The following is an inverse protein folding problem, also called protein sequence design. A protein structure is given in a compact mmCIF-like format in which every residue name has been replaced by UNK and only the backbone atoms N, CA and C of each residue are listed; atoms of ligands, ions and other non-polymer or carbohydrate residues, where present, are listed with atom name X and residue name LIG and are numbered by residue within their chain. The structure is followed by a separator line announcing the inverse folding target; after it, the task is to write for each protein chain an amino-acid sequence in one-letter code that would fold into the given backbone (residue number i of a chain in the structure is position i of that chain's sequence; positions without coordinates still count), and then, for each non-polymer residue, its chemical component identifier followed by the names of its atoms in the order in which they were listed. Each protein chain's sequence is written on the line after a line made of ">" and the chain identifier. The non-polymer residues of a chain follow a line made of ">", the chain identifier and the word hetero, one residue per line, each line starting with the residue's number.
data_IF_342548770024
#
_entry.id   IF_342548770024
#
_cell.length_a   1.000
_cell.length_b   1.000
_cell.length_c   1.000
_cell.angle_alpha   90.00
_cell.angle_beta   90.00
_cell.angle_gamma   90.00
#
_symmetry.space_group_name_H-M   'P 1'
#
loop_
_entity.id
_entity.type
_entity.pdbx_description
1 polymer ?
#
# COMPACT_ATOMS: atom_id res chain seq x y z
N UNK A 1 8.99 -10.11 4.24
CA UNK A 1 7.78 -9.71 5.78
C UNK A 1 8.49 -9.35 6.45
N UNK A 2 9.76 -10.40 6.97
CA UNK A 2 10.63 -9.65 8.13
C UNK A 2 11.03 -8.12 8.06
N UNK A 3 12.00 -7.78 7.40
CA UNK A 3 12.31 -6.60 7.03
C UNK A 3 11.34 -5.50 7.14
N UNK A 4 10.13 -5.72 6.66
CA UNK A 4 9.30 -4.55 6.19
C UNK A 4 8.65 -4.57 8.20
N UNK A 5 8.31 -5.76 8.92
CA UNK A 5 8.31 -5.71 10.09
C UNK A 5 8.95 -4.80 10.90
N UNK A 6 10.52 -4.99 10.72
CA UNK A 6 11.68 -4.57 12.06
C UNK A 6 11.71 -2.94 11.32
N UNK A 7 11.61 -2.46 10.05
CA UNK A 7 11.87 -1.41 9.62
C UNK A 7 10.75 -0.31 10.40
N UNK A 8 9.10 -1.10 10.37
CA UNK A 8 7.74 -0.50 10.58
C UNK A 8 8.13 -0.20 12.37
N UNK A 9 8.93 -0.57 13.24
CA UNK A 9 8.46 -1.02 14.32
C UNK A 9 9.83 0.01 14.81
N UNK A 10 10.54 0.33 14.03
CA UNK A 10 11.73 0.93 14.15
C UNK A 10 11.21 2.63 13.59
N UNK A 11 10.40 2.48 12.58
CA UNK A 11 10.16 3.82 11.84
C UNK A 11 9.21 4.30 13.02
N UNK A 12 8.19 3.61 13.74
CA UNK A 12 7.18 3.94 15.06
C UNK A 12 7.71 4.15 16.24
N UNK A 13 8.95 3.67 16.46
CA UNK A 13 10.07 4.11 17.61
C UNK A 13 10.65 5.10 17.85
N UNK A 14 10.89 5.91 15.95
CA UNK A 14 11.70 7.01 15.97
C UNK A 14 10.58 8.33 16.11
N UNK A 15 9.32 8.07 16.15
CA UNK A 15 8.24 9.12 15.82
C UNK A 15 8.14 8.79 16.85
N UNK A 16 7.90 7.88 18.02
CA UNK A 16 7.65 8.01 19.23
C UNK A 16 8.63 8.85 20.23
N UNK A 17 9.57 8.49 19.79
CA UNK A 17 10.79 9.45 20.46
C UNK A 17 10.96 11.31 19.72
N UNK A 18 10.13 11.54 18.90
CA UNK A 18 9.79 12.66 18.47
C UNK A 18 11.20 13.24 18.04
N UNK A 19 11.70 11.92 17.27
CA UNK A 19 13.33 12.38 16.32
C UNK A 19 12.57 12.44 14.61
N UNK A 20 11.14 11.48 14.50
CA UNK A 20 10.72 12.41 12.78
C UNK A 20 9.68 12.52 13.54
N UNK A 21 9.67 13.51 12.70
CA UNK A 21 8.40 13.92 11.74
C UNK A 21 7.41 12.65 11.35
N UNK A 22 5.89 13.02 10.84
CA UNK A 22 5.08 12.10 10.07
C UNK A 22 5.86 12.09 8.57
N UNK A 23 5.97 13.17 8.08
CA UNK A 23 6.79 13.49 6.69
C UNK A 23 7.71 13.16 6.73
N UNK A 24 8.36 13.12 8.14
CA UNK A 24 9.88 12.92 7.24
C UNK A 24 10.10 11.04 7.69
N UNK A 25 9.30 10.73 8.24
CA UNK A 25 9.41 9.14 8.51
C UNK A 25 8.97 8.45 7.16
N UNK A 26 7.77 8.60 6.63
CA UNK A 26 7.71 8.38 4.88
C UNK A 26 8.49 8.99 3.97
N UNK A 27 9.02 9.95 4.01
CA UNK A 27 9.76 10.37 2.93
C UNK A 27 11.22 9.53 2.95
N UNK A 28 11.55 9.34 4.41
CA UNK A 28 13.11 8.21 4.87
C UNK A 28 12.31 7.06 4.33
N UNK A 29 11.64 6.28 4.63
CA UNK A 29 11.34 4.97 4.29
C UNK A 29 11.12 4.88 2.70
N UNK A 30 10.12 5.64 2.13
CA UNK A 30 9.87 5.98 0.96
C UNK A 30 11.40 6.22 0.02
N UNK A 31 12.72 6.76 0.08
CA UNK A 31 13.45 6.79 -0.02
C UNK A 31 14.27 5.46 -0.15
N UNK A 32 14.55 5.22 1.32
CA UNK A 32 15.16 3.60 1.63
C UNK A 32 15.04 2.86 0.39
N UNK A 33 13.52 2.14 0.44
CA UNK A 33 13.25 1.50 -0.57
C UNK A 33 13.32 1.67 -2.39
N UNK A 34 13.51 3.29 -2.77
CA UNK A 34 13.86 3.73 -3.87
C UNK A 34 15.30 3.34 -4.20
N UNK A 35 15.96 4.42 -3.29
CA UNK A 35 17.06 4.09 -3.74
C UNK A 35 17.87 3.20 -3.03
N UNK A 36 17.65 2.50 -2.23
CA UNK A 36 17.73 1.08 -1.68
C UNK A 36 17.51 -0.07 -3.11
N UNK A 37 16.66 0.06 -3.59
CA UNK A 37 16.11 -0.74 -4.51
C UNK A 37 17.13 -0.46 -6.10
N UNK A 38 16.95 0.57 -5.99
CA UNK A 38 17.68 1.42 -7.52
C UNK A 38 19.77 0.67 -7.03
N UNK A 39 19.85 0.74 -5.99
CA UNK A 39 21.50 0.35 -5.89
C UNK A 39 21.38 -0.58 -5.77
N UNK A 40 20.53 -1.50 -5.24
CA UNK A 40 20.56 -3.61 -5.82
C UNK A 40 20.74 -3.60 -6.86
N UNK A 41 19.87 -3.06 -7.47
CA UNK A 41 19.51 -3.32 -9.27
C UNK A 41 20.67 -2.61 -10.00
N UNK A 42 21.52 -1.80 -9.50
CA UNK A 42 23.07 -1.36 -10.00
C UNK A 42 23.79 -2.95 -9.61
N UNK A 43 23.96 -3.35 -8.69
CA UNK A 43 24.79 -4.62 -8.20
C UNK A 43 24.53 -5.50 -9.30
N UNK A 44 23.19 -5.93 -9.25
CA UNK A 44 22.90 -6.70 -10.06
C UNK A 44 23.28 -6.65 -12.30
N UNK A 45 23.24 -5.50 -12.24
CA UNK A 45 23.50 -4.88 -13.97
C UNK A 45 25.03 -5.24 -13.76
N UNK A 46 26.34 -4.90 -12.48
CA UNK A 46 27.11 -4.84 -12.74
C UNK A 46 28.48 -6.11 -11.88
N UNK A 47 27.58 -6.64 -11.06
CA UNK A 47 28.54 -7.85 -10.62
C UNK A 47 27.83 -9.05 -10.40
N UNK A 48 26.85 -9.08 -11.33
CA UNK A 48 25.98 -11.01 -11.53
C UNK A 48 26.21 -11.25 -12.77
N UNK A 49 26.85 -12.26 -12.53
CA UNK A 49 27.53 -12.86 -14.35
C UNK A 49 26.42 -14.88 -13.64
N UNK A 50 26.58 -14.89 -14.96
CA UNK A 50 26.11 -16.66 -14.98
C UNK A 50 27.06 -17.58 -13.77
N UNK A 51 28.37 -17.24 -13.99
CA UNK A 51 29.03 -18.18 -13.28
C UNK A 51 28.59 -18.24 -11.60
N UNK A 52 28.38 -17.05 -10.58
CA UNK A 52 28.09 -16.89 -9.63
C UNK A 52 26.49 -16.64 -9.41
N UNK A 53 25.58 -17.89 -9.48
CA UNK A 53 24.56 -17.71 -9.20
C UNK A 53 24.37 -17.41 -7.66
N UNK A 54 24.60 -17.35 -6.99
CA UNK A 54 24.52 -17.00 -5.26
C UNK A 54 25.02 -15.81 -4.94
N UNK A 55 25.72 -14.99 -5.72
CA UNK A 55 26.06 -13.44 -5.88
C UNK A 55 23.89 -12.80 -6.35
N UNK A 56 24.31 -13.58 -7.12
CA UNK A 56 22.83 -13.00 -7.68
C UNK A 56 21.21 -13.13 -7.01
N UNK A 57 21.38 -14.21 -5.80
CA UNK A 57 20.22 -14.45 -5.25
C UNK A 57 20.39 -13.68 -4.08
N UNK A 58 21.65 -13.22 -3.45
CA UNK A 58 21.99 -12.20 -2.26
C UNK A 58 21.39 -10.85 -2.32
N UNK A 59 21.86 -10.63 -3.51
CA UNK A 59 21.46 -9.11 -4.35
C UNK A 59 19.98 -9.19 -4.27
N UNK A 60 19.27 -10.31 -4.84
CA UNK A 60 17.61 -10.18 -5.04
C UNK A 60 17.15 -10.14 -4.11
N UNK A 61 17.35 -11.01 -2.89
CA UNK A 61 17.18 -11.03 -1.43
C UNK A 61 17.32 -9.65 -0.48
N UNK A 62 18.57 -8.86 -0.97
CA UNK A 62 18.34 -7.56 -0.45
C UNK A 62 17.79 -6.54 -1.48
N UNK A 63 17.43 -6.34 -2.75
CA UNK A 63 16.24 -5.99 -3.15
C UNK A 63 15.05 -6.13 -2.64
N UNK A 64 14.24 -7.10 -2.17
CA UNK A 64 13.66 -7.34 -1.69
C UNK A 64 13.21 -6.87 -0.10
N UNK A 65 14.50 -7.01 0.27
CA UNK A 65 14.44 -6.32 1.67
C UNK A 65 14.43 -4.71 1.76
N UNK A 66 14.75 -4.04 0.82
CA UNK A 66 14.77 -3.04 0.61
C UNK A 66 13.34 -2.41 0.02
N UNK A 67 12.69 -3.30 -0.76
CA UNK A 67 11.26 -3.14 -0.93
C UNK A 67 10.36 -3.15 0.26
N UNK A 68 10.95 -4.14 1.24
CA UNK A 68 9.85 -3.77 2.42
C UNK A 68 9.50 -2.86 3.24
N UNK A 69 10.55 -1.47 3.08
CA UNK A 69 10.18 -0.39 3.84
C UNK A 69 9.08 0.61 3.11
N UNK A 70 8.92 0.42 1.85
CA UNK A 70 7.57 1.03 1.09
C UNK A 70 6.58 1.12 1.64
N UNK A 71 6.16 0.07 2.55
CA UNK A 71 4.58 0.37 3.36
C UNK A 71 5.12 1.71 4.27
N UNK A 72 6.23 1.52 5.03
CA UNK A 72 5.96 2.71 5.97
C UNK A 72 6.45 3.77 5.01
N UNK A 73 6.21 3.96 3.98
CA UNK A 73 6.62 4.84 3.10
C UNK A 73 5.80 5.58 1.99
N UNK A 74 5.24 5.33 1.25
CA UNK A 74 4.20 5.97 0.46
C UNK A 74 3.15 4.94 0.93
N UNK A 75 2.68 4.09 1.86
CA UNK A 75 1.57 3.25 1.84
C UNK A 75 0.92 4.19 3.00
N UNK A 76 1.95 4.11 4.24
CA UNK A 76 1.52 5.40 4.77
C UNK A 76 1.10 6.41 5.43
N UNK A 77 2.28 6.86 3.98
CA UNK A 77 1.34 8.60 3.41
C UNK A 77 0.43 8.52 2.59
N UNK A 78 -0.16 7.54 1.89
CA UNK A 78 -1.49 7.89 1.36
C UNK A 78 -3.06 7.41 2.55
N UNK A 79 -2.28 6.50 3.54
CA UNK A 79 -3.07 6.50 4.86
C UNK A 79 -3.22 7.50 5.24
N UNK A 80 -2.22 8.34 6.06
CA UNK A 80 -2.38 9.52 6.39
C UNK A 80 -2.53 10.51 6.44
N UNK A 81 -2.95 10.74 5.04
CA UNK A 81 -3.17 11.99 3.97
C UNK A 81 -4.58 12.52 3.66
N UNK A 82 -5.53 11.33 3.69
CA UNK A 82 -6.73 11.56 3.54
C UNK A 82 -7.09 10.28 4.28
N UNK A 83 -7.61 9.53 5.34
CA UNK A 83 -7.99 8.87 6.30
C UNK A 83 -9.20 8.24 5.56
N UNK A 84 -10.27 8.64 5.18
CA UNK A 84 -11.74 8.90 4.97
C UNK A 84 -11.48 8.20 3.39
N UNK A 85 -10.68 8.57 2.88
CA UNK A 85 -10.49 8.55 1.35
C UNK A 85 -9.70 7.56 0.78
N UNK A 86 -8.91 6.81 1.82
CA UNK A 86 -7.93 5.61 1.65
C UNK A 86 -8.25 4.99 0.55
N UNK A 87 -9.29 3.96 0.80
CA UNK A 87 -9.90 3.30 -0.22
C UNK A 87 -10.01 3.52 -1.90
N UNK A 88 -10.50 4.86 -1.74
CA UNK A 88 -10.81 5.31 -3.28
C UNK A 88 -9.01 5.46 -3.53
N UNK A 89 -8.01 6.12 -3.06
CA UNK A 89 -7.21 6.67 -2.98
C UNK A 89 -6.28 5.31 -3.46
N UNK A 90 -6.01 4.49 -2.72
CA UNK A 90 -5.86 3.01 -3.02
C UNK A 90 -6.23 2.24 -4.58
N UNK A 91 -7.36 2.35 -4.51
CA UNK A 91 -7.94 1.86 -5.89
C UNK A 91 -7.01 2.43 -6.70
N UNK A 92 -6.86 4.12 -6.53
CA UNK A 92 -6.52 4.62 -7.99
C UNK A 92 -5.11 4.47 -8.15
N UNK A 93 -4.39 4.36 -7.15
CA UNK A 93 -3.19 3.68 -6.82
C UNK A 93 -2.66 2.31 -7.58
N UNK A 94 -3.60 1.34 -7.24
CA UNK A 94 -3.76 -0.09 -7.58
C UNK A 94 -3.90 -0.13 -9.00
N UNK A 95 -4.76 0.71 -9.87
CA UNK A 95 -5.30 1.10 -10.93
C UNK A 95 -3.82 1.04 -11.78
N UNK A 96 -3.20 2.08 -11.52
CA UNK A 96 -2.45 2.71 -11.77
C UNK A 96 -0.84 1.56 -12.08
N UNK A 97 -0.90 0.66 -11.00
CA UNK A 97 -0.33 -0.17 -10.90
C UNK A 97 -0.32 -1.58 -11.51
N UNK A 98 -1.20 -1.91 -12.32
CA UNK A 98 -2.05 -3.03 -12.47
C UNK A 98 -1.84 -2.63 -14.08
N UNK A 99 -1.78 -1.91 -14.88
CA UNK A 99 -1.25 -1.22 -15.88
C UNK A 99 0.27 -1.39 -16.35
N UNK A 100 0.75 -0.67 -15.33
CA UNK A 100 2.74 -0.97 -14.92
C UNK A 100 2.87 -2.24 -15.36
N UNK A 101 2.25 -3.25 -14.32
CA UNK A 101 2.21 -4.68 -14.44
C UNK A 101 2.02 -5.14 -15.47
N UNK A 102 0.99 -5.23 -16.57
CA UNK A 102 0.67 -5.61 -17.87
C UNK A 102 1.44 -5.30 -19.08
N UNK A 103 1.84 -3.44 -18.52
CA UNK A 103 2.76 -3.37 -19.63
C UNK A 103 4.69 -4.09 -19.82
N UNK A 104 4.53 -4.61 -18.35
CA UNK A 104 5.92 -4.82 -17.92
C UNK A 104 6.32 -6.51 -18.59
N UNK A 105 5.72 -7.20 -19.16
CA UNK A 105 6.22 -8.54 -20.32
C UNK A 105 6.42 -7.74 -21.48
N UNK A 106 5.59 -6.75 -21.65
CA UNK A 106 5.32 -6.71 -23.49
C UNK A 106 6.61 -5.97 -23.55
N UNK A 107 7.26 -5.25 -22.63
CA UNK A 107 8.53 -3.86 -22.35
C UNK A 107 9.80 -4.78 -22.57
N UNK A 108 9.71 -5.78 -21.40
CA UNK A 108 10.68 -6.95 -21.47
C UNK A 108 11.10 -7.63 -23.29
N UNK A 109 10.32 -8.27 -23.49
CA UNK A 109 10.37 -8.78 -24.38
C UNK A 109 10.73 -7.81 -25.65
N UNK A 110 10.40 -6.84 -25.98
CA UNK A 110 10.75 -6.01 -26.87
C UNK A 110 12.69 -5.87 -26.16
N UNK A 111 12.82 -5.57 -25.33
CA UNK A 111 14.38 -5.21 -24.54
C UNK A 111 15.11 -6.26 -24.99
N UNK A 112 14.26 -7.33 -25.01
CA UNK A 112 15.42 -8.95 -24.67
C UNK A 112 15.34 -9.60 -25.96
N UNK A 113 15.81 -9.20 -26.78
CA UNK A 113 15.72 -10.28 -28.46
C UNK A 113 16.36 -11.13 -28.55
N UNK A 114 17.82 -11.54 -27.97
CA UNK A 114 18.16 -12.32 -28.16
C UNK A 114 18.86 -13.63 -26.77
N UNK A 115 18.57 -12.85 -25.84
CA UNK A 115 18.29 -13.11 -23.85
C UNK A 115 20.17 -12.84 -23.75
N UNK A 116 20.73 -11.59 -24.21
CA UNK A 116 22.02 -11.81 -23.26
C UNK A 116 22.37 -11.22 -22.31
N UNK A 117 23.41 -11.57 -21.77
CA UNK A 117 23.42 -10.89 -20.42
C UNK A 117 23.84 -8.64 -20.34
N UNK A 118 24.22 -8.17 -21.36
CA UNK A 118 24.03 -6.60 -22.38
C UNK A 118 23.12 -6.14 -22.21
N UNK A 119 21.83 -7.29 -22.76
CA UNK A 119 20.08 -6.71 -23.03
C UNK A 119 19.77 -6.63 -21.15
N UNK A 120 19.94 -7.64 -20.31
CA UNK A 120 19.60 -7.52 -18.70
C UNK A 120 19.77 -6.39 -18.25
N UNK A 121 21.55 -6.32 -18.35
CA UNK A 121 22.31 -4.88 -17.63
C UNK A 121 21.36 -3.69 -18.14
N UNK A 122 21.10 -3.34 -19.16
CA UNK A 122 20.36 -2.32 -19.89
C UNK A 122 19.25 -2.12 -19.19
N UNK A 123 17.96 -3.51 -19.09
CA UNK A 123 17.06 -3.21 -18.08
C UNK A 123 17.20 -2.79 -16.69
N UNK A 124 18.16 -3.70 -16.31
CA UNK A 124 18.39 -3.22 -14.99
C UNK A 124 18.74 -1.47 -14.41
N UNK A 125 20.01 -1.06 -15.17
CA UNK A 125 20.15 0.42 -15.31
C UNK A 125 18.67 0.96 -15.49
N UNK A 126 17.67 0.80 -16.23
CA UNK A 126 16.57 1.51 -17.16
C UNK A 126 15.53 1.37 -15.39
N UNK A 127 15.58 0.12 -15.05
CA UNK A 127 15.12 0.03 -13.62
C UNK A 127 14.94 1.25 -12.42
N UNK A 128 17.00 0.91 -12.43
CA UNK A 128 17.08 1.82 -11.37
C UNK A 128 17.15 3.11 -11.40
N UNK A 129 17.03 3.62 -12.40
CA UNK A 129 16.59 5.20 -12.70
C UNK A 129 15.50 5.40 -12.44
N UNK A 130 14.51 4.35 -12.94
CA UNK A 130 13.38 4.64 -12.58
C UNK A 130 12.75 4.44 -11.31
N UNK A 131 13.78 3.95 -10.47
CA UNK A 131 13.53 3.64 -9.06
C UNK A 131 13.64 5.34 -8.24
N UNK A 132 14.92 6.01 -9.00
CA UNK A 132 15.56 6.91 -8.65
C UNK A 132 14.96 8.15 -8.72
N UNK A 133 13.99 7.98 -9.75
CA UNK A 133 13.27 9.10 -10.35
C UNK A 133 11.52 9.11 -9.44
N UNK A 134 11.20 8.29 -9.23
CA UNK A 134 10.35 7.71 -8.46
C UNK A 134 10.42 7.90 -6.91
N UNK A 135 11.34 7.83 -6.48
CA UNK A 135 12.13 8.59 -4.61
C UNK A 135 12.17 9.73 -4.87
N UNK A 136 12.44 10.18 -5.88
CA UNK A 136 12.99 11.84 -5.44
C UNK A 136 11.46 12.47 -6.06
N UNK A 137 10.97 12.25 -6.47
CA UNK A 137 9.37 12.46 -6.85
C UNK A 137 8.91 12.88 -5.59
N UNK A 138 8.55 11.48 -4.60
CA UNK A 138 8.50 11.67 -4.04
C UNK A 138 8.63 12.24 -2.82
N UNK A 139 10.20 12.69 -2.30
CA UNK A 139 10.61 13.22 -1.53
C UNK A 139 10.80 14.94 -1.47
N UNK A 140 10.20 14.94 -3.18
CA UNK A 140 9.93 16.46 -2.88
C UNK A 140 8.44 17.10 -2.58
N UNK A 141 7.64 16.10 -3.05
CA UNK A 141 6.15 16.26 -3.17
C UNK A 141 5.63 15.51 -1.93
N UNK A 142 5.81 14.39 -1.97
CA UNK A 142 5.19 13.92 -0.88
C UNK A 142 5.38 14.07 0.92
N UNK A 143 4.43 13.85 1.53
CA UNK A 143 3.47 14.00 2.65
C UNK A 143 3.55 12.72 3.59
N UNK A 144 3.30 12.94 5.02
CA UNK A 144 2.99 12.28 5.53
C UNK A 144 1.88 13.23 6.96
N UNK A 145 1.88 13.97 6.50
CA UNK A 145 0.32 14.42 7.49
C UNK A 145 -1.12 14.92 6.79
N UNK A 146 -1.71 14.86 7.70
CA UNK A 146 -3.69 14.77 7.06
C UNK A 146 -3.97 16.40 6.48
N UNK A 147 -3.99 15.96 4.98
CA UNK A 147 -4.23 17.29 3.88
C UNK A 147 -5.79 18.26 4.64
N UNK A 148 -5.30 19.45 4.41
CA UNK A 148 -6.59 20.36 4.51
C UNK A 148 -7.91 20.04 3.91
N UNK A 149 -7.79 19.67 2.35
CA UNK A 149 -9.08 19.44 1.84
C UNK A 149 -9.66 17.85 2.34
N UNK A 150 -8.65 17.04 3.43
CA UNK A 150 -9.27 16.00 4.01
C UNK A 150 -9.77 16.11 5.33
N UNK A 151 -9.73 17.70 6.01
CA UNK A 151 -10.69 17.51 7.19
C UNK A 151 -11.96 17.47 7.11
N UNK A 152 -12.38 16.95 8.24
CA UNK A 152 -14.02 16.43 8.28
C UNK A 152 -14.55 18.04 8.79
N UNK A 153 -15.30 19.00 8.58
CA UNK A 153 -15.58 20.19 8.84
C UNK A 153 -16.09 19.59 10.24
N UNK A 154 -16.82 20.32 11.42
CA UNK A 154 -17.45 19.80 12.38
C UNK A 154 -18.86 19.32 12.18
N UNK A 155 -19.79 20.01 11.30
CA UNK A 155 -20.73 20.14 10.84
C UNK A 155 -21.06 18.47 9.95
N UNK A 156 -20.44 18.37 9.36
CA UNK A 156 -20.18 16.74 8.36
C UNK A 156 -19.91 15.71 9.54
N UNK A 157 -19.41 15.90 10.51
CA UNK A 157 -19.08 14.64 11.60
C UNK A 157 -20.89 14.58 12.39
N UNK A 158 -21.46 15.61 12.80
CA UNK A 158 -22.74 15.65 12.92
C UNK A 158 -23.69 15.00 12.13
N UNK A 159 -23.66 15.25 11.02
CA UNK A 159 -24.44 14.67 9.89
C UNK A 159 -24.22 12.91 9.66
N UNK A 160 -22.75 12.53 9.80
CA UNK A 160 -22.54 11.41 9.66
C UNK A 160 -23.03 10.18 11.04
N UNK A 161 -22.68 10.97 11.76
CA UNK A 161 -23.44 10.62 13.30
C UNK A 161 -25.34 10.46 13.21
N UNK A 162 -25.94 11.34 12.92
CA UNK A 162 -27.05 11.08 12.91
C UNK A 162 -27.41 10.07 11.94
N UNK A 163 -26.81 9.85 10.34
CA UNK A 163 -26.99 8.61 9.57
C UNK A 163 -26.95 7.79 10.25
N UNK A 164 -25.56 7.65 10.86
CA UNK A 164 -25.54 5.54 11.16
C UNK A 164 -26.39 5.58 12.48
N UNK A 165 -26.59 6.40 12.85
CA UNK A 165 -27.49 6.18 14.15
C UNK A 165 -28.87 5.96 13.53
N UNK A 166 -29.77 6.72 12.66
CA UNK A 166 -30.62 6.14 11.61
C UNK A 166 -30.40 4.84 11.08
N UNK A 167 -29.35 4.50 10.39
CA UNK A 167 -29.33 3.40 9.85
C UNK A 167 -29.36 2.11 10.96
N UNK A 168 -28.82 2.61 12.55
CA UNK A 168 -28.93 1.66 13.33
C UNK A 168 -30.42 1.55 13.91
N UNK A 169 -31.10 2.22 14.10
CA UNK A 169 -32.66 2.52 14.62
C UNK A 169 -33.04 1.62 13.17
N UNK A 170 -32.92 1.80 11.99
CA UNK A 170 -33.77 1.06 11.07
C UNK A 170 -33.42 -0.27 11.52
N UNK A 171 -32.65 -1.09 11.57
CA UNK A 171 -31.92 -2.47 11.52
C UNK A 171 -32.57 -3.27 12.86
N UNK A 172 -32.65 -2.33 13.71
CA UNK A 172 -32.90 -2.60 15.36
C UNK A 172 -34.81 -2.77 14.87
N UNK A 173 -35.48 -1.99 13.77
CA UNK A 173 -36.99 -2.09 13.73
C UNK A 173 -37.17 -2.97 12.82
N UNK A 174 -36.17 -3.04 11.76
CA UNK A 174 -36.33 -4.68 11.23
C UNK A 174 -36.51 -6.17 11.84
N UNK A 175 -35.09 -6.14 12.59
CA UNK A 175 -35.32 -7.41 13.87
C UNK A 175 -36.41 -7.46 14.49
N UNK A 176 -36.98 -6.43 15.16
CA UNK A 176 -37.84 -6.44 16.07
C UNK A 176 -39.18 -7.29 15.35
N UNK A 177 -39.77 -7.11 13.73
CA UNK A 177 -40.58 -6.54 13.46
C UNK A 177 -40.96 -8.68 12.61
N UNK A 178 -39.23 -8.78 12.34
CA UNK A 178 -38.77 -9.97 12.29
C UNK A 178 -39.22 -11.44 13.31
N UNK A 179 -38.35 -10.94 14.07
CA UNK A 179 -38.92 -11.80 15.19
C UNK A 179 -40.56 -11.71 15.84
N UNK A 180 -41.26 -10.79 15.53
CA UNK A 180 -42.84 -10.75 15.49
C UNK A 180 -43.16 -11.46 14.59
N UNK A 181 -43.08 -11.25 13.39
CA UNK A 181 -43.45 -12.56 12.48
C UNK A 181 -42.69 -14.06 12.37
N UNK A 182 -41.92 -14.57 13.04
CA UNK A 182 -41.41 -15.48 13.79
C UNK A 182 -42.12 -16.09 14.98
N UNK A 183 -42.78 -15.31 15.95
CA UNK A 183 -43.40 -15.31 17.05
C UNK A 183 -44.89 -16.10 16.55
N UNK A 184 -45.50 -15.08 15.52
CA UNK A 184 -46.71 -15.44 15.03
C UNK A 184 -46.73 -16.99 13.90
N UNK A 185 -45.74 -17.09 13.54
CA UNK A 185 -45.38 -18.04 12.57
C UNK A 185 -45.26 -19.49 13.72
N UNK A 186 -44.54 -19.27 14.81
CA UNK A 186 -45.07 -20.21 15.78
C UNK A 186 -46.18 -20.59 16.40
N UNK A 187 -47.06 -19.43 16.50
CA UNK A 187 -48.33 -19.92 17.33
C UNK A 187 -49.29 -20.38 16.46
N UNK A 188 -49.16 -19.81 14.86
CA UNK A 188 -50.07 -20.17 14.10
C UNK A 188 -49.39 -22.10 13.94
N UNK A 189 -48.43 -22.40 13.49
CA UNK A 189 -48.13 -24.05 13.58
C UNK A 189 -48.80 -24.32 14.44
N UNK A 190 -48.42 -24.14 16.11
CA UNK A 190 -48.77 -24.61 17.20
C UNK A 190 -50.50 -25.16 16.77
N UNK A 191 -51.04 -23.73 16.35
CA UNK A 191 -52.70 -23.78 16.74
C UNK A 191 -53.34 -24.37 15.62
N UNK A 192 -52.30 -25.69 14.52
CA UNK A 192 -52.96 -26.51 13.59
C UNK A 192 -52.88 -27.79 13.72
N UNK A 193 -51.78 -28.19 15.22
CA UNK A 193 -51.58 -29.55 15.65
C UNK A 193 -52.72 -29.41 16.53
N UNK A 194 -53.89 -29.18 16.90
CA UNK A 194 -55.47 -29.25 17.37
C UNK A 194 -56.08 -29.51 16.34
#
# INVERSE_FOLDING_TARGET
>A
MVTKIVWGIGIDKLKEMKILSNTAAVKVSQGAASYGGAFTLFLLAFFVDCSNPTTALVVLCGMYATQGTFVSGFYTSLLSLAPQYTATMSAISMFCSLIGSLMTPAVAGLMRKEGTLSEWKNIFIILALLHILSGSIFIFFGSGDLQEWAKIEENDVELKEKENLRESESVKEEDVIRERFESLARIRENSICI
#
